data_IF_373141283411
#
_entry.id   IF_373141283411
#
_cell.length_a   1.000
_cell.length_b   1.000
_cell.length_c   1.000
_cell.angle_alpha   90.00
_cell.angle_beta   90.00
_cell.angle_gamma   90.00
#
_symmetry.space_group_name_H-M   'P 1'
#
loop_
_entity.id
_entity.type
_entity.pdbx_description
1 polymer ?
#
# COMPACT_ATOMS: atom_id res chain seq x y z
N UNK A 1 -0.72 16.38 0.41
CA UNK A 1 -0.95 15.34 0.38
C UNK A 1 -0.90 14.61 -1.09
N UNK A 2 -1.50 15.48 -2.49
CA UNK A 2 -1.43 15.12 -3.53
C UNK A 2 -0.22 15.10 -4.61
N UNK A 3 0.48 16.49 -3.64
CA UNK A 3 1.85 16.60 -4.62
C UNK A 3 3.10 14.80 -4.30
N UNK A 4 2.85 14.02 -3.01
CA UNK A 4 3.94 12.99 -2.97
C UNK A 4 3.17 12.15 -4.54
N UNK A 5 2.32 12.39 -4.81
CA UNK A 5 1.76 11.16 -6.24
C UNK A 5 1.84 11.67 -7.92
N UNK A 6 2.41 13.10 -7.71
CA UNK A 6 2.80 13.47 -9.39
C UNK A 6 3.56 13.89 -10.06
N UNK A 7 5.30 12.82 -8.96
CA UNK A 7 6.34 12.10 -9.79
C UNK A 7 5.99 10.72 -10.76
N UNK A 8 6.46 10.65 -11.65
CA UNK A 8 6.41 9.72 -12.44
C UNK A 8 6.51 8.36 -11.53
N UNK A 9 5.95 7.11 -11.55
CA UNK A 9 5.62 5.72 -10.83
C UNK A 9 5.10 5.75 -9.66
N UNK A 10 4.38 6.93 -9.76
CA UNK A 10 3.70 6.96 -8.55
C UNK A 10 1.89 7.78 -8.86
N UNK A 11 1.29 6.77 -7.50
CA UNK A 11 -0.18 7.19 -8.37
C UNK A 11 -0.57 6.76 -6.73
N UNK A 12 -2.29 7.30 -6.84
CA UNK A 12 -3.04 7.30 -5.79
C UNK A 12 -5.09 6.87 -6.01
N UNK A 13 -5.31 5.98 -5.52
CA UNK A 13 -6.90 5.28 -6.01
C UNK A 13 -7.75 6.23 -4.74
N UNK A 14 -8.04 6.78 -5.32
CA UNK A 14 -9.69 6.68 -4.10
C UNK A 14 -10.61 6.10 -4.54
N UNK A 15 -11.68 5.40 -3.20
CA UNK A 15 -12.89 5.18 -3.68
C UNK A 15 -14.04 5.71 -3.23
N UNK A 16 -15.22 6.47 -4.09
CA UNK A 16 -16.24 7.00 -3.66
C UNK A 16 -17.74 6.29 -3.80
N UNK A 17 -18.29 7.08 -2.71
CA UNK A 17 -19.15 6.07 -2.74
C UNK A 17 -20.53 7.72 -2.11
N UNK A 18 -21.76 7.43 -3.05
CA UNK A 18 -22.36 8.76 -3.04
C UNK A 18 -21.80 9.91 -2.40
N UNK A 19 -21.05 10.24 -3.23
CA UNK A 19 -20.14 11.59 -3.28
C UNK A 19 -19.09 11.71 -2.33
N UNK A 20 -19.09 10.56 -1.05
CA UNK A 20 -17.99 10.38 -0.46
C UNK A 20 -16.55 9.87 -0.70
N UNK A 21 -15.66 10.33 -0.36
CA UNK A 21 -14.30 9.46 -0.26
C UNK A 21 -14.60 8.34 0.64
N UNK A 22 -14.54 7.33 0.35
CA UNK A 22 -14.65 5.99 1.54
C UNK A 22 -13.40 5.02 1.55
N UNK A 23 -12.77 5.17 0.71
CA UNK A 23 -11.49 4.31 0.98
C UNK A 23 -10.35 5.47 -0.29
N UNK A 24 -9.20 4.33 -0.06
CA UNK A 24 -7.80 5.34 -0.64
C UNK A 24 -6.84 4.03 -0.47
N UNK A 25 -5.55 4.23 -1.14
CA UNK A 25 -4.44 3.63 -1.09
C UNK A 25 -3.88 3.68 -2.47
N UNK A 26 -2.23 4.25 -2.43
CA UNK A 26 -1.14 4.63 -3.44
C UNK A 26 0.06 4.00 -3.44
N UNK A 27 0.70 4.04 -4.42
CA UNK A 27 1.92 3.33 -4.18
C UNK A 27 3.13 4.90 -5.19
N UNK A 28 4.42 4.95 -4.32
CA UNK A 28 4.72 5.65 -4.98
C UNK A 28 6.70 4.99 -4.55
N UNK A 29 7.73 5.14 -5.48
CA UNK A 29 9.37 4.77 -5.08
C UNK A 29 9.39 5.26 -3.53
N UNK A 30 10.03 3.45 -3.04
CA UNK A 30 10.20 3.81 -1.67
C UNK A 30 11.34 4.50 -1.43
N UNK A 31 11.60 5.46 -0.68
CA UNK A 31 12.39 6.60 0.06
C UNK A 31 13.79 6.04 0.10
N UNK A 32 15.06 6.20 0.48
CA UNK A 32 16.33 6.03 0.82
C UNK A 32 16.81 4.72 -0.15
N UNK A 33 16.06 4.12 -0.92
CA UNK A 33 17.12 3.12 -1.73
C UNK A 33 17.25 3.34 -3.06
N UNK A 34 18.18 2.75 -3.44
CA UNK A 34 18.31 2.70 -5.18
C UNK A 34 17.64 1.25 -5.41
N UNK A 35 17.15 0.19 -4.65
CA UNK A 35 15.77 -0.99 -5.45
C UNK A 35 15.13 -0.35 -5.71
N UNK A 36 14.44 -1.19 -6.92
CA UNK A 36 13.26 -0.81 -8.11
C UNK A 36 11.90 -1.16 -7.04
N UNK A 37 12.27 -0.66 -5.75
CA UNK A 37 10.45 -1.26 -5.23
C UNK A 37 9.93 0.38 -4.68
N UNK A 38 8.77 0.13 -4.67
CA UNK A 38 7.42 0.75 -4.18
C UNK A 38 6.89 0.62 -3.01
N UNK A 39 6.52 1.52 -2.87
CA UNK A 39 5.80 1.36 -0.96
C UNK A 39 4.39 1.77 -1.21
N UNK A 40 3.63 1.11 -0.86
CA UNK A 40 1.92 0.91 -0.19
C UNK A 40 1.85 1.85 0.60
N UNK A 41 1.06 3.09 0.32
CA UNK A 41 0.73 3.87 1.27
C UNK A 41 -0.05 4.28 1.57
N UNK A 42 -0.93 4.87 2.91
CA UNK A 42 -2.03 5.09 3.31
C UNK A 42 -3.15 4.83 2.62
N UNK A 43 -3.11 3.60 3.13
CA UNK A 43 -4.26 2.77 2.90
C UNK A 43 -5.13 2.52 3.68
N UNK A 44 -6.95 3.19 3.85
CA UNK A 44 -8.07 3.37 4.54
C UNK A 44 -9.06 3.23 4.40
N UNK A 45 -9.84 2.42 4.72
CA UNK A 45 -11.44 2.64 4.79
C UNK A 45 -12.02 3.24 5.98
N UNK A 46 -13.25 3.71 5.24
CA UNK A 46 -14.21 4.32 6.66
C UNK A 46 -14.55 3.00 7.07
N UNK A 47 -15.31 2.83 8.35
CA UNK A 47 -15.94 1.33 8.89
C UNK A 47 -17.03 1.66 8.27
N UNK A 48 -17.99 2.37 7.87
CA UNK A 48 -18.73 1.79 7.48
C UNK A 48 -18.78 1.07 5.72
N UNK A 49 -17.91 1.17 4.96
CA UNK A 49 -17.48 0.81 3.87
C UNK A 49 -16.53 -0.88 4.03
N UNK A 50 -16.31 -1.32 5.29
CA UNK A 50 -15.74 -2.56 5.09
C UNK A 50 -16.89 -3.52 5.17
N UNK A 51 -15.82 -4.84 4.46
CA UNK A 51 -17.02 -5.85 4.31
C UNK A 51 -17.36 -5.83 2.44
N UNK A 52 -16.83 -4.87 1.99
CA UNK A 52 -17.58 -4.71 0.58
C UNK A 52 -16.68 -5.11 -0.51
N UNK A 53 -15.15 -5.45 -0.49
CA UNK A 53 -14.45 -5.88 -0.92
C UNK A 53 -13.55 -4.59 -1.74
N UNK A 54 -13.69 -3.67 -1.03
CA UNK A 54 -12.62 -2.43 -1.19
C UNK A 54 -11.56 -2.46 -0.99
N UNK A 55 -11.21 -3.18 0.13
CA UNK A 55 -9.68 -3.22 0.27
C UNK A 55 -9.07 -4.17 -0.94
N UNK A 56 -9.61 -5.10 -1.14
CA UNK A 56 -8.87 -6.38 -2.07
C UNK A 56 -8.54 -5.02 -3.61
N UNK A 57 -10.21 -4.71 -3.54
CA UNK A 57 -9.96 -3.91 -4.74
C UNK A 57 -8.73 -2.93 -5.17
N UNK A 58 -8.60 -1.78 -4.02
CA UNK A 58 -7.40 -1.06 -3.86
C UNK A 58 -6.10 -1.65 -4.29
N UNK A 59 -5.89 -2.78 -3.31
CA UNK A 59 -4.42 -3.68 -3.15
C UNK A 59 -4.07 -3.66 -4.71
N UNK A 60 -5.26 -4.85 -5.38
CA UNK A 60 -5.29 -5.33 -6.62
C UNK A 60 -4.95 -4.30 -8.02
N UNK A 61 -5.34 -3.15 -7.41
CA UNK A 61 -4.98 -1.79 -8.48
C UNK A 61 -3.95 -1.60 -8.52
N UNK A 62 -3.20 -1.59 -7.00
CA UNK A 62 -2.50 -0.68 -6.72
C UNK A 62 -0.58 -1.85 -7.25
N UNK A 63 -1.36 -3.28 -7.28
CA UNK A 63 -0.56 -4.35 -7.41
C UNK A 63 -0.03 -3.83 -9.37
N UNK A 64 -1.81 -3.94 -10.07
CA UNK A 64 -1.29 -3.59 -11.63
C UNK A 64 -0.40 -2.75 -11.41
N UNK A 65 -0.41 -1.64 -11.23
CA UNK A 65 -0.09 -0.62 -11.81
C UNK A 65 1.19 -0.85 -11.12
N UNK A 66 1.98 -0.81 -10.19
CA UNK A 66 3.00 -1.21 -9.79
C UNK A 66 3.69 -2.11 -10.96
N UNK A 67 3.50 -3.12 -11.48
CA UNK A 67 3.72 -3.73 -12.56
C UNK A 67 3.65 -3.10 -13.76
N UNK A 68 2.68 -2.32 -13.96
CA UNK A 68 3.14 -1.75 -15.34
C UNK A 68 3.70 -0.36 -14.89
N UNK A 69 4.46 0.10 -13.91
CA UNK A 69 5.28 0.95 -13.63
C UNK A 69 6.68 0.15 -13.66
N UNK A 70 6.79 -0.92 -14.00
CA UNK A 70 8.16 -1.87 -13.61
C UNK A 70 8.72 -1.91 -12.65
N UNK A 71 8.13 -2.26 -11.45
CA UNK A 71 9.15 -1.97 -10.24
C UNK A 71 9.02 -3.57 -9.81
N UNK A 72 9.96 -3.92 -9.12
CA UNK A 72 10.05 -5.67 -8.89
C UNK A 72 9.07 -5.97 -7.73
N UNK A 73 9.10 -5.19 -6.65
CA UNK A 73 8.40 -5.59 -5.78
C UNK A 73 7.82 -4.16 -5.18
N UNK A 74 7.05 -4.78 -4.16
CA UNK A 74 6.05 -3.50 -3.48
C UNK A 74 6.03 -3.83 -1.64
N UNK A 75 6.61 -3.19 -0.75
CA UNK A 75 6.94 -3.01 -0.09
C UNK A 75 5.73 -1.83 1.17
N UNK A 76 5.29 -2.59 2.22
CA UNK A 76 4.40 -1.87 3.17
C UNK A 76 5.12 -2.05 4.71
N UNK A 77 4.61 -1.24 5.21
CA UNK A 77 4.55 -1.24 7.29
C UNK A 77 3.62 -0.92 7.46
N UNK A 78 3.14 -1.84 8.56
CA UNK A 78 1.69 -1.88 9.28
C UNK A 78 2.33 -2.01 10.81
N UNK A 79 0.96 -1.91 11.84
CA UNK A 79 1.17 -2.18 13.30
C UNK A 79 0.34 -3.94 13.35
N UNK A 80 1.49 -4.32 14.48
CA UNK A 80 0.84 -5.80 14.77
C UNK A 80 -0.81 -5.97 14.95
N UNK A 81 -1.62 -4.97 16.16
CA UNK A 81 -2.45 -5.13 15.98
C UNK A 81 -3.69 -4.97 14.99
N UNK A 82 -3.50 -4.45 13.64
CA UNK A 82 -3.99 -4.58 12.71
C UNK A 82 -4.34 -5.60 11.91
N UNK A 83 -4.65 -6.76 12.53
CA UNK A 83 -4.71 -8.03 11.87
C UNK A 83 -5.58 -7.98 10.67
N UNK A 84 -6.83 -7.63 10.62
CA UNK A 84 -7.45 -8.01 9.36
C UNK A 84 -6.68 -7.26 8.30
N UNK A 85 -6.25 -5.84 8.24
CA UNK A 85 -5.45 -5.37 7.24
C UNK A 85 -4.19 -6.73 6.59
N UNK A 86 -3.00 -6.92 7.51
CA UNK A 86 -2.30 -8.08 7.43
C UNK A 86 -2.80 -9.48 7.30
N UNK A 87 -3.86 -9.65 7.77
CA UNK A 87 -4.78 -10.68 6.76
C UNK A 87 -4.97 -10.44 5.04
N UNK A 88 -5.63 -9.67 5.02
CA UNK A 88 -5.53 -9.28 3.48
C UNK A 88 -4.28 -8.89 2.88
N UNK A 89 -3.35 -8.66 3.36
CA UNK A 89 -2.20 -8.14 2.85
C UNK A 89 -1.51 -9.94 2.30
N UNK A 90 -1.58 -11.05 3.29
CA UNK A 90 -1.04 -12.16 3.15
C UNK A 90 -1.91 -12.82 2.09
N UNK A 91 -3.28 -13.02 1.84
CA UNK A 91 -4.26 -13.00 0.85
C UNK A 91 -3.37 -12.85 -0.32
N UNK A 92 -3.01 -11.07 -0.46
CA UNK A 92 -2.37 -11.10 -2.32
C UNK A 92 -0.96 -11.56 -2.13
N UNK A 93 -0.40 -12.16 -1.34
CA UNK A 93 0.62 -12.52 -1.44
C UNK A 93 1.70 -11.93 -0.82
N UNK A 94 1.46 -11.05 0.00
CA UNK A 94 2.64 -10.28 0.51
C UNK A 94 3.16 -10.88 1.78
N UNK A 95 4.40 -10.92 2.57
CA UNK A 95 5.12 -11.89 3.15
C UNK A 95 5.88 -11.19 4.13
N UNK A 96 5.98 -11.26 5.67
CA UNK A 96 6.63 -10.60 6.84
C UNK A 96 8.04 -10.37 6.24
N UNK A 97 8.74 -9.53 6.29
CA UNK A 97 10.10 -9.67 6.34
C UNK A 97 10.88 -9.15 8.00
N UNK A 98 12.01 -9.24 8.31
CA UNK A 98 12.53 -9.41 9.68
C UNK A 98 13.01 -8.02 9.99
N UNK A 99 13.49 -6.95 8.54
CA UNK A 99 13.80 -5.54 8.51
C UNK A 99 12.76 -5.15 8.16
N UNK A 100 13.36 -3.65 8.52
CA UNK A 100 12.81 -2.01 7.55
C UNK A 100 13.75 -2.16 6.51
N UNK A 101 13.17 -1.65 4.71
CA UNK A 101 13.76 -1.32 3.94
C UNK A 101 13.34 0.48 3.82
N UNK A 102 14.45 0.40 3.30
CA UNK A 102 14.30 2.34 2.80
C UNK A 102 13.92 3.27 4.24
N UNK A 103 13.32 4.05 3.65
CA UNK A 103 12.96 4.79 4.52
C UNK A 103 11.54 5.45 4.34
N UNK A 104 10.54 4.68 5.01
CA UNK A 104 8.81 5.39 5.08
C UNK A 104 8.84 6.45 6.01
N UNK A 105 9.76 6.84 7.25
CA UNK A 105 8.78 7.61 7.86
C UNK A 105 8.04 7.29 9.10
N UNK A 106 7.76 6.19 9.16
CA UNK A 106 6.51 5.24 9.75
C UNK A 106 7.16 4.67 11.23
N UNK A 107 7.91 5.39 12.09
CA UNK A 107 8.66 5.60 13.14
C UNK A 107 7.99 4.23 14.55
N UNK A 108 6.43 4.11 14.34
CA UNK A 108 5.70 3.67 15.02
C UNK A 108 5.24 2.11 14.51
N UNK A 109 5.59 1.64 12.93
CA UNK A 109 5.14 0.26 12.56
C UNK A 109 5.96 -1.14 12.91
N UNK A 110 5.64 -1.68 13.75
CA UNK A 110 6.49 -2.87 13.83
C UNK A 110 6.04 -4.14 12.94
N UNK A 111 5.30 -3.96 11.88
CA UNK A 111 5.38 -5.15 10.98
C UNK A 111 5.84 -4.81 9.47
N UNK A 112 6.88 -5.11 8.74
CA UNK A 112 7.18 -4.80 7.30
C UNK A 112 6.76 -6.25 6.75
N UNK A 113 6.43 -5.80 5.66
CA UNK A 113 6.06 -6.71 4.48
C UNK A 113 6.46 -6.53 3.05
N UNK A 114 6.32 -7.61 2.28
CA UNK A 114 7.12 -7.49 0.58
C UNK A 114 6.23 -8.47 -0.11
N UNK A 115 5.79 -7.72 -1.54
CA UNK A 115 5.41 -8.99 -2.32
C UNK A 115 6.52 -8.53 -3.47
N UNK A 116 6.81 -9.81 -4.15
CA UNK A 116 7.63 -10.21 -5.20
C UNK A 116 6.49 -9.99 -6.50
N UNK A 117 6.99 -8.84 -7.13
CA UNK A 117 5.95 -8.63 -8.52
C UNK A 117 6.34 -9.35 -9.98
#
# INVERSE_FOLDING_TARGET
>A
MFNNYQSPKSIYYIIEDNDTVVGGCGIKHLDNTDENICELQRMFLLTSSRGKGYGKLLIDLCIKKAKEFGYDEIYLETLSQMKKAISLYEKTGFKKINAPKGNTGHTGCNVQMLLSL
#
